data_IF_194673489718
#
_entry.id   IF_194673489718
#
_cell.length_a   1.000
_cell.length_b   1.000
_cell.length_c   1.000
_cell.angle_alpha   90.00
_cell.angle_beta   90.00
_cell.angle_gamma   90.00
#
_symmetry.space_group_name_H-M   'P 1'
#
loop_
_entity.id
_entity.type
_entity.pdbx_description
1 polymer ?
#
# COMPACT_ATOMS: atom_id res chain seq x y z
N UNK A 1 4.80 -9.20 5.69
CA UNK A 1 5.32 -7.66 5.84
C UNK A 1 3.67 -7.28 5.00
N UNK A 2 2.99 -8.07 4.15
CA UNK A 2 2.05 -7.27 3.65
C UNK A 2 0.77 -6.95 5.19
N UNK A 3 1.07 -7.82 6.13
CA UNK A 3 -0.18 -7.74 7.22
C UNK A 3 0.11 -6.39 7.95
N UNK A 4 1.79 -6.16 8.06
CA UNK A 4 2.25 -5.20 8.86
C UNK A 4 2.12 -3.80 7.99
N UNK A 5 2.10 -3.91 7.14
CA UNK A 5 1.54 -2.73 6.02
C UNK A 5 0.30 -1.82 5.66
N UNK A 6 -0.16 -3.20 5.95
CA UNK A 6 -2.33 -3.30 6.39
C UNK A 6 -2.31 -2.22 7.65
N UNK A 7 -1.96 -3.03 8.81
CA UNK A 7 -2.45 -2.32 10.18
C UNK A 7 -1.82 -1.12 10.27
N UNK A 8 -0.36 -0.66 9.45
CA UNK A 8 0.09 0.43 9.72
C UNK A 8 -0.40 1.57 8.72
N UNK A 9 -1.07 1.09 7.51
CA UNK A 9 -2.04 2.18 6.90
C UNK A 9 -3.31 2.12 7.41
N UNK A 10 -4.16 1.54 8.16
CA UNK A 10 -5.18 1.65 9.68
C UNK A 10 -5.03 2.62 10.35
N UNK A 11 -3.34 2.09 10.72
CA UNK A 11 -3.25 3.16 12.10
C UNK A 11 -2.69 4.55 11.37
N UNK A 12 -2.72 5.02 10.12
CA UNK A 12 -2.43 6.17 9.49
C UNK A 12 -0.74 6.59 9.39
N UNK A 13 0.02 5.67 9.88
CA UNK A 13 1.51 5.55 10.13
C UNK A 13 1.73 5.55 7.94
N UNK A 14 0.67 4.69 7.68
CA UNK A 14 1.99 5.24 6.13
C UNK A 14 0.10 5.51 5.07
N UNK A 15 0.44 6.45 4.22
CA UNK A 15 -0.57 6.98 3.58
C UNK A 15 -0.32 5.93 2.21
N UNK A 16 -1.12 6.74 1.36
CA UNK A 16 -1.62 6.25 -0.07
C UNK A 16 -0.49 6.42 -1.19
N UNK A 17 0.06 7.52 -0.95
CA UNK A 17 1.09 8.08 -1.61
C UNK A 17 2.31 7.38 -1.22
N UNK A 18 2.47 6.47 -0.02
CA UNK A 18 3.91 6.13 0.74
C UNK A 18 3.56 4.36 0.00
N UNK A 19 2.45 3.98 -0.16
CA UNK A 19 1.82 2.85 -0.77
C UNK A 19 2.34 2.85 -1.80
N UNK A 20 2.04 3.90 -2.94
CA UNK A 20 2.07 3.78 -4.10
C UNK A 20 3.72 3.80 -4.83
N UNK A 21 4.59 4.71 -3.58
CA UNK A 21 5.90 4.45 -3.71
C UNK A 21 6.40 3.09 -3.28
N UNK A 22 6.19 2.62 -2.39
CA UNK A 22 6.07 1.07 -2.06
C UNK A 22 6.10 -0.13 -3.21
N UNK A 23 5.14 0.62 -4.21
CA UNK A 23 4.63 -0.70 -5.34
C UNK A 23 5.76 -0.15 -6.42
N UNK A 24 6.11 0.96 -7.14
CA UNK A 24 6.85 1.84 -7.74
C UNK A 24 8.63 0.87 -7.08
N UNK A 25 8.75 0.99 -6.17
CA UNK A 25 9.67 0.15 -5.32
C UNK A 25 10.00 -1.03 -5.31
N UNK A 26 8.54 -2.10 -5.73
CA UNK A 26 8.99 -3.16 -5.45
C UNK A 26 8.31 -3.77 -4.85
N UNK A 27 8.66 -3.38 -3.42
CA UNK A 27 8.38 -3.59 -2.06
C UNK A 27 6.84 -4.20 -2.05
N UNK A 28 5.88 -4.24 -2.69
CA UNK A 28 4.56 -4.57 -2.80
C UNK A 28 4.33 -4.50 -4.04
N UNK A 29 3.35 -5.35 -4.35
CA UNK A 29 2.20 -5.70 -5.55
C UNK A 29 1.25 -4.73 -5.81
N UNK A 30 0.69 -3.96 -7.17
CA UNK A 30 0.04 -3.39 -7.33
C UNK A 30 -1.76 -3.98 -6.69
N UNK A 31 -1.69 -5.23 -7.00
CA UNK A 31 -2.58 -6.03 -5.71
C UNK A 31 -2.85 -5.82 -4.59
N UNK A 32 -1.74 -6.28 -4.02
CA UNK A 32 -1.72 -5.83 -2.17
C UNK A 32 -1.59 -4.42 -1.84
N UNK A 33 -1.65 -3.38 -2.89
CA UNK A 33 -2.05 -1.63 -2.90
C UNK A 33 -3.58 -1.70 -2.95
N UNK A 34 -3.87 -2.49 -3.57
CA UNK A 34 -5.30 -2.45 -4.10
C UNK A 34 -6.61 -3.23 -2.67
N UNK A 35 -5.72 -4.34 -2.17
CA UNK A 35 -5.94 -4.96 -0.71
C UNK A 35 -6.03 -4.22 0.45
N UNK A 36 -4.62 -3.11 0.78
CA UNK A 36 -4.76 -2.34 1.91
C UNK A 36 -5.35 -0.91 1.71
N UNK A 37 -5.67 -0.28 0.29
CA UNK A 37 -6.23 0.92 -0.01
C UNK A 37 -7.48 0.77 0.10
N UNK A 38 -8.05 -0.50 -0.87
CA UNK A 38 -9.23 -0.60 -1.47
C UNK A 38 -9.05 0.23 -2.61
N UNK A 39 -8.46 0.60 -3.19
CA UNK A 39 -8.56 1.86 -4.22
C UNK A 39 -7.53 0.99 -5.19
N UNK A 40 -7.84 0.87 -6.48
CA UNK A 40 -6.95 0.42 -7.62
C UNK A 40 -5.82 1.72 -7.80
N UNK A 41 -4.41 1.52 -8.07
CA UNK A 41 -3.37 2.10 -8.08
C UNK A 41 -3.51 3.57 -9.37
N UNK A 42 -3.73 4.29 -9.11
CA UNK A 42 -3.54 5.43 -9.92
C UNK A 42 -2.24 5.31 -10.53
N UNK A 43 -2.38 5.18 -12.03
CA UNK A 43 -1.29 4.82 -13.07
C UNK A 43 -0.89 6.16 -13.36
#
# INVERSE_FOLDING_TARGET
MFDGLKTRFEKNFVRKDQLQKYVAFGKITTEEYQEITGEVLPV
#
